data_IF_776125447068
#
_entry.id   IF_776125447068
#
_cell.length_a   1.000
_cell.length_b   1.000
_cell.length_c   1.000
_cell.angle_alpha   90.00
_cell.angle_beta   90.00
_cell.angle_gamma   90.00
#
_symmetry.space_group_name_H-M   'P 1'
#
loop_
_entity.id
_entity.type
_entity.pdbx_description
1 polymer ?
2 polymer ?
3 water ?
#
# COMPACT_ATOMS: atom_id res chain seq x y z
N UNK A 8 -4.63 -11.22 17.46
CA UNK A 8 -3.58 -10.16 17.43
C UNK A 8 -4.15 -8.83 17.95
N UNK A 9 -3.62 -8.42 19.10
CA UNK A 9 -4.07 -7.25 19.86
C UNK A 9 -2.83 -6.38 20.20
N UNK A 10 -2.99 -5.05 20.26
CA UNK A 10 -1.82 -4.29 20.69
C UNK A 10 -1.40 -4.71 22.10
N UNK A 11 -0.09 -4.75 22.34
CA UNK A 11 0.47 -5.07 23.66
C UNK A 11 0.36 -3.96 24.72
N UNK A 12 0.74 -4.28 25.97
CA UNK A 12 0.57 -3.43 27.16
C UNK A 12 0.42 -1.91 26.90
N UNK A 13 1.53 -1.25 26.54
CA UNK A 13 1.58 0.20 26.36
C UNK A 13 2.01 0.56 24.92
N UNK A 14 1.57 -0.24 23.96
CA UNK A 14 1.81 0.07 22.57
C UNK A 14 0.75 1.05 22.08
N UNK A 15 1.01 1.63 20.92
CA UNK A 15 0.11 2.61 20.34
C UNK A 15 -0.79 1.89 19.34
N UNK A 16 -2.09 1.78 19.66
CA UNK A 16 -2.99 1.04 18.77
C UNK A 16 -3.24 1.75 17.43
N UNK A 17 -3.62 0.98 16.41
CA UNK A 17 -4.03 1.53 15.12
C UNK A 17 -5.54 1.47 14.94
N UNK A 18 -6.03 2.21 13.95
CA UNK A 18 -7.43 2.19 13.55
C UNK A 18 -7.88 0.80 13.04
N UNK A 19 -6.95 0.06 12.43
CA UNK A 19 -7.22 -1.33 12.01
C UNK A 19 -5.97 -2.19 12.21
N UNK A 20 -6.17 -3.50 12.34
CA UNK A 20 -5.11 -4.45 12.04
C UNK A 20 -4.81 -4.51 10.54
N UNK A 21 -3.53 -4.70 10.20
CA UNK A 21 -3.16 -4.90 8.80
C UNK A 21 -2.38 -6.17 8.61
N UNK A 22 -2.38 -6.68 7.38
CA UNK A 22 -1.62 -7.86 7.01
C UNK A 22 -0.67 -7.56 5.83
N UNK A 23 0.63 -7.84 6.00
CA UNK A 23 1.60 -7.82 4.89
C UNK A 23 1.47 -9.09 4.05
N UNK A 24 1.46 -8.91 2.73
CA UNK A 24 1.47 -10.03 1.81
C UNK A 24 2.63 -9.84 0.83
N UNK A 25 3.12 -10.95 0.28
CA UNK A 25 4.12 -10.95 -0.78
C UNK A 25 3.70 -11.86 -1.92
N UNK A 26 4.02 -11.47 -3.15
CA UNK A 26 3.83 -12.34 -4.30
C UNK A 26 4.97 -12.23 -5.31
N UNK A 27 5.25 -13.37 -5.96
CA UNK A 27 6.14 -13.43 -7.13
C UNK A 27 5.47 -14.24 -8.25
N UNK A 28 5.17 -13.57 -9.35
CA UNK A 28 4.58 -14.21 -10.52
C UNK A 28 5.40 -13.96 -11.77
N UNK A 29 4.90 -14.46 -12.89
CA UNK A 29 5.43 -14.11 -14.20
C UNK A 29 4.42 -13.22 -14.93
N UNK A 30 4.92 -12.27 -15.74
CA UNK A 30 4.09 -11.48 -16.65
C UNK A 30 3.34 -12.36 -17.65
N UNK A 31 2.17 -11.92 -18.07
CA UNK A 31 1.36 -12.67 -19.03
C UNK A 31 0.52 -13.79 -18.44
N UNK A 32 0.81 -14.19 -17.21
CA UNK A 32 0.08 -15.30 -16.57
C UNK A 32 -1.30 -14.85 -16.11
N UNK A 41 -2.68 -18.20 -4.91
CA UNK A 41 -1.75 -19.28 -4.58
C UNK A 41 -0.27 -18.86 -4.65
N UNK A 42 0.05 -17.91 -5.54
CA UNK A 42 1.39 -17.32 -5.58
C UNK A 42 1.51 -16.07 -4.68
N UNK A 43 0.61 -15.97 -3.70
CA UNK A 43 0.49 -14.80 -2.81
C UNK A 43 0.36 -15.26 -1.37
N UNK A 44 1.26 -14.80 -0.52
CA UNK A 44 1.30 -15.34 0.83
C UNK A 44 1.38 -14.27 1.90
N UNK A 45 0.94 -14.62 3.10
CA UNK A 45 0.88 -13.71 4.24
C UNK A 45 2.16 -13.75 5.03
N UNK A 46 2.72 -12.57 5.27
CA UNK A 46 3.98 -12.43 5.97
C UNK A 46 3.73 -12.28 7.46
N UNK A 47 2.71 -11.49 7.81
CA UNK A 47 2.36 -11.22 9.20
C UNK A 47 1.29 -10.17 9.39
N UNK A 48 0.71 -10.16 10.59
CA UNK A 48 -0.38 -9.26 10.97
C UNK A 48 -0.07 -8.46 12.22
N UNK A 49 -0.41 -7.18 12.20
CA UNK A 49 -0.10 -6.28 13.31
C UNK A 49 -1.26 -5.38 13.72
N UNK A 50 -1.27 -5.02 15.01
CA UNK A 50 -2.38 -4.29 15.63
C UNK A 50 -1.93 -2.97 16.26
N UNK A 51 -0.63 -2.70 16.20
CA UNK A 51 -0.10 -1.50 16.80
C UNK A 51 1.07 -0.96 15.99
N UNK A 52 1.50 0.26 16.33
CA UNK A 52 2.65 0.90 15.68
C UNK A 52 3.97 0.17 15.91
N UNK A 53 4.22 -0.21 17.17
CA UNK A 53 5.42 -0.98 17.55
C UNK A 53 5.51 -2.34 16.87
N UNK A 54 4.37 -3.02 16.73
CA UNK A 54 4.30 -4.28 16.02
C UNK A 54 4.55 -4.17 14.52
N UNK A 55 4.05 -3.09 13.90
CA UNK A 55 4.34 -2.74 12.51
C UNK A 55 5.83 -2.60 12.27
N UNK A 56 6.50 -1.84 13.12
CA UNK A 56 7.95 -1.62 12.96
C UNK A 56 8.71 -2.93 13.12
N UNK A 57 8.17 -3.83 13.94
CA UNK A 57 8.75 -5.14 14.17
C UNK A 57 8.77 -6.00 12.90
N UNK A 58 7.78 -5.83 12.04
CA UNK A 58 7.83 -6.47 10.74
C UNK A 58 8.67 -5.64 9.85
N UNK A 59 8.23 -4.40 9.62
CA UNK A 59 8.76 -3.56 8.56
C UNK A 59 10.25 -3.27 8.66
N UNK A 60 10.77 -3.10 9.88
CA UNK A 60 12.20 -2.80 10.04
C UNK A 60 13.12 -3.99 9.70
N UNK A 61 12.55 -5.20 9.69
CA UNK A 61 13.25 -6.42 9.28
C UNK A 61 12.92 -6.90 7.85
N UNK A 62 12.13 -6.14 7.09
CA UNK A 62 11.81 -6.52 5.71
C UNK A 62 12.79 -5.96 4.68
N UNK A 63 12.94 -6.69 3.58
CA UNK A 63 13.65 -6.21 2.41
C UNK A 63 12.86 -5.06 1.80
N UNK A 64 13.54 -3.95 1.51
CA UNK A 64 12.92 -2.79 0.90
C UNK A 64 12.51 -3.17 -0.52
N UNK A 65 11.38 -2.64 -1.02
CA UNK A 65 10.96 -3.06 -2.36
C UNK A 65 11.99 -2.76 -3.47
N UNK A 66 12.88 -1.80 -3.23
CA UNK A 66 13.99 -1.50 -4.13
C UNK A 66 15.11 -2.53 -4.20
N UNK A 67 15.09 -3.52 -3.29
CA UNK A 67 16.01 -4.66 -3.30
C UNK A 67 15.30 -5.99 -3.52
N UNK A 68 14.09 -5.96 -4.07
CA UNK A 68 13.42 -7.20 -4.46
C UNK A 68 13.80 -7.58 -5.89
N UNK A 69 13.92 -8.88 -6.14
CA UNK A 69 14.17 -9.37 -7.49
C UNK A 69 12.88 -9.93 -8.07
N UNK A 70 12.78 -9.88 -9.40
CA UNK A 70 11.66 -10.50 -10.10
C UNK A 70 10.44 -9.63 -10.29
N UNK A 71 9.40 -10.27 -10.81
CA UNK A 71 8.05 -9.72 -10.94
C UNK A 71 7.38 -9.89 -9.58
N UNK A 72 7.48 -8.85 -8.76
CA UNK A 72 7.27 -8.99 -7.31
C UNK A 72 6.46 -7.83 -6.77
N UNK A 73 5.70 -8.10 -5.72
CA UNK A 73 4.83 -7.12 -5.11
C UNK A 73 4.82 -7.33 -3.60
N UNK A 74 4.84 -6.23 -2.84
CA UNK A 74 4.39 -6.24 -1.44
C UNK A 74 2.99 -5.65 -1.44
N UNK A 75 2.13 -6.18 -0.58
CA UNK A 75 0.75 -5.73 -0.44
C UNK A 75 0.55 -5.49 1.05
N UNK A 76 -0.05 -4.37 1.42
CA UNK A 76 -0.39 -4.13 2.80
C UNK A 76 -1.87 -3.76 2.89
N UNK A 77 -2.66 -4.66 3.49
CA UNK A 77 -4.11 -4.58 3.45
C UNK A 77 -4.72 -4.66 4.84
N UNK A 78 -5.91 -4.08 5.00
CA UNK A 78 -6.67 -4.15 6.24
C UNK A 78 -6.86 -5.61 6.54
N UNK A 79 -6.68 -6.01 7.81
CA UNK A 79 -6.82 -7.44 8.13
C UNK A 79 -8.22 -7.91 7.71
N UNK A 80 -8.30 -9.08 7.05
CA UNK A 80 -9.56 -9.57 6.50
C UNK A 80 -9.90 -9.19 5.07
N UNK A 81 -9.07 -8.35 4.44
CA UNK A 81 -9.23 -8.06 3.00
C UNK A 81 -8.08 -8.68 2.19
N UNK A 82 -8.41 -9.53 1.23
CA UNK A 82 -7.39 -10.17 0.40
C UNK A 82 -7.01 -9.24 -0.73
N UNK A 83 -5.71 -9.11 -1.00
CA UNK A 83 -5.27 -8.21 -2.07
C UNK A 83 -5.58 -8.76 -3.48
N UNK A 84 -6.80 -9.24 -3.69
CA UNK A 84 -7.30 -9.54 -5.03
C UNK A 84 -8.65 -8.86 -5.21
N UNK A 85 -8.92 -8.43 -6.44
CA UNK A 85 -10.10 -7.62 -6.72
C UNK A 85 -11.43 -8.35 -6.46
N UNK A 86 -11.42 -9.68 -6.62
CA UNK A 86 -12.63 -10.50 -6.44
C UNK A 86 -13.13 -10.48 -5.01
N UNK A 87 -12.24 -10.21 -4.05
CA UNK A 87 -12.63 -10.02 -2.65
C UNK A 87 -13.79 -9.03 -2.50
N UNK A 88 -14.70 -9.38 -1.60
CA UNK A 88 -15.92 -8.62 -1.37
C UNK A 88 -15.68 -7.13 -1.16
N UNK A 89 -14.64 -6.80 -0.40
CA UNK A 89 -14.29 -5.40 -0.11
C UNK A 89 -13.69 -4.67 -1.32
N UNK A 90 -13.26 -5.44 -2.33
CA UNK A 90 -12.57 -4.91 -3.51
C UNK A 90 -13.40 -4.87 -4.80
N UNK A 91 -14.44 -5.71 -4.88
CA UNK A 91 -15.13 -5.98 -6.16
C UNK A 91 -15.80 -4.79 -6.83
N UNK A 92 -16.21 -3.81 -6.04
CA UNK A 92 -16.81 -2.60 -6.55
C UNK A 92 -15.84 -1.40 -6.53
N UNK A 93 -14.56 -1.68 -6.28
CA UNK A 93 -13.57 -0.64 -6.10
C UNK A 93 -12.63 -0.38 -7.26
N UNK A 94 -11.51 0.25 -6.93
CA UNK A 94 -10.51 0.59 -7.91
C UNK A 94 -9.23 1.00 -7.22
N UNK A 95 -8.30 1.54 -7.99
CA UNK A 95 -7.04 2.00 -7.41
C UNK A 95 -6.48 3.20 -8.13
N UNK A 96 -5.75 4.02 -7.39
CA UNK A 96 -4.87 5.01 -7.98
C UNK A 96 -3.51 4.33 -8.22
N UNK A 97 -2.91 4.65 -9.36
CA UNK A 97 -1.67 4.04 -9.86
C UNK A 97 -0.68 5.16 -10.12
N UNK A 98 0.53 4.99 -9.61
CA UNK A 98 1.66 5.87 -9.90
C UNK A 98 2.84 5.03 -10.38
N UNK A 99 3.26 5.29 -11.63
CA UNK A 99 4.42 4.63 -12.23
C UNK A 99 5.69 5.45 -11.97
N UNK A 100 6.72 4.76 -11.50
CA UNK A 100 7.94 5.43 -11.05
C UNK A 100 9.17 4.83 -11.72
N UNK A 101 10.21 5.64 -11.94
CA UNK A 101 11.50 5.11 -12.37
C UNK A 101 12.21 4.39 -11.21
N UNK A 102 13.07 3.44 -11.56
CA UNK A 102 13.88 2.73 -10.58
C UNK A 102 14.64 3.68 -9.65
N UNK A 103 14.55 3.40 -8.35
CA UNK A 103 15.20 4.24 -7.33
C UNK A 103 14.22 4.99 -6.43
N UNK A 104 12.97 5.14 -6.89
CA UNK A 104 11.97 5.92 -6.16
C UNK A 104 10.98 5.13 -5.28
N UNK A 105 10.77 3.85 -5.57
CA UNK A 105 9.72 3.04 -4.92
C UNK A 105 9.82 2.81 -3.42
N UNK A 106 11.04 2.62 -2.91
CA UNK A 106 11.23 2.27 -1.50
C UNK A 106 10.81 3.40 -0.54
N UNK A 107 11.18 4.63 -0.89
CA UNK A 107 10.83 5.85 -0.16
C UNK A 107 9.36 6.17 -0.37
N UNK A 108 8.87 5.95 -1.59
CA UNK A 108 7.45 6.16 -1.84
C UNK A 108 6.55 5.20 -1.07
N UNK A 109 6.94 3.94 -1.03
CA UNK A 109 6.20 2.89 -0.34
C UNK A 109 6.11 3.15 1.17
N UNK A 110 7.22 3.56 1.78
CA UNK A 110 7.26 3.94 3.18
C UNK A 110 6.38 5.16 3.54
N UNK A 111 6.42 6.21 2.73
CA UNK A 111 5.62 7.40 2.97
C UNK A 111 4.12 7.08 2.86
N UNK A 112 3.79 6.22 1.89
CA UNK A 112 2.43 5.79 1.62
C UNK A 112 1.89 4.88 2.74
N UNK A 113 2.68 3.92 3.21
CA UNK A 113 2.14 3.02 4.23
C UNK A 113 2.02 3.70 5.58
N UNK A 114 2.95 4.63 5.89
CA UNK A 114 2.84 5.49 7.08
C UNK A 114 1.61 6.45 7.05
N UNK A 115 1.24 6.95 5.87
CA UNK A 115 0.08 7.80 5.66
C UNK A 115 -1.22 7.01 5.82
N UNK A 116 -1.31 5.89 5.10
CA UNK A 116 -2.38 4.93 5.25
C UNK A 116 -2.59 4.50 6.71
N UNK A 117 -1.54 4.01 7.38
CA UNK A 117 -1.62 3.60 8.80
C UNK A 117 -2.00 4.71 9.78
N UNK A 118 -1.49 5.91 9.55
CA UNK A 118 -1.76 6.99 10.48
C UNK A 118 -3.10 7.66 10.25
N UNK A 119 -3.88 7.12 9.32
CA UNK A 119 -5.18 7.62 8.93
C UNK A 119 -5.13 9.02 8.36
N UNK A 120 -4.31 9.22 7.35
CA UNK A 120 -4.15 10.53 6.75
C UNK A 120 -5.18 10.76 5.63
N UNK A 121 -5.75 9.67 5.12
CA UNK A 121 -6.68 9.76 3.98
C UNK A 121 -8.05 10.37 4.29
N UNK A 122 -8.58 10.12 5.48
CA UNK A 122 -9.86 10.70 5.92
C UNK A 122 -11.04 10.39 4.99
N UNK A 123 -11.21 9.12 4.66
CA UNK A 123 -12.24 8.71 3.72
C UNK A 123 -13.11 7.60 4.32
N UNK A 124 -13.28 7.63 5.64
CA UNK A 124 -14.09 6.66 6.32
C UNK A 124 -13.48 5.30 6.16
N UNK A 125 -14.30 4.33 5.73
CA UNK A 125 -13.87 2.92 5.62
C UNK A 125 -13.42 2.57 4.19
N UNK A 126 -13.20 3.58 3.38
CA UNK A 126 -12.98 3.35 1.96
C UNK A 126 -11.65 2.71 1.59
N UNK A 127 -10.63 2.84 2.44
CA UNK A 127 -9.29 2.36 2.08
C UNK A 127 -9.25 0.85 2.24
N UNK A 128 -8.69 0.15 1.26
CA UNK A 128 -8.54 -1.32 1.33
C UNK A 128 -7.09 -1.73 1.63
N UNK A 129 -6.17 -1.26 0.81
CA UNK A 129 -4.76 -1.39 1.11
C UNK A 129 -3.90 -0.81 0.02
N UNK A 130 -2.60 -1.08 0.11
CA UNK A 130 -1.60 -0.57 -0.81
C UNK A 130 -0.73 -1.71 -1.39
N UNK A 131 -0.29 -1.51 -2.63
CA UNK A 131 0.60 -2.44 -3.34
C UNK A 131 1.81 -1.67 -3.92
N UNK A 132 3.03 -2.18 -3.69
CA UNK A 132 4.22 -1.78 -4.48
C UNK A 132 4.65 -2.93 -5.40
N UNK A 133 4.67 -2.65 -6.71
CA UNK A 133 5.00 -3.62 -7.75
C UNK A 133 6.35 -3.36 -8.43
N UNK A 134 7.31 -4.26 -8.25
CA UNK A 134 8.61 -4.12 -8.92
C UNK A 134 8.55 -4.74 -10.31
N UNK A 135 8.83 -3.94 -11.33
CA UNK A 135 8.82 -4.43 -12.70
C UNK A 135 10.21 -4.28 -13.33
N UNK A 136 10.32 -4.58 -14.62
CA UNK A 136 11.61 -4.60 -15.29
C UNK A 136 12.30 -3.24 -15.28
N UNK A 137 11.56 -2.22 -15.72
CA UNK A 137 12.10 -0.89 -15.94
C UNK A 137 11.33 0.22 -15.22
N UNK A 138 10.39 -0.17 -14.36
CA UNK A 138 9.64 0.79 -13.54
C UNK A 138 9.15 0.12 -12.26
N UNK A 139 8.84 0.94 -11.26
CA UNK A 139 8.08 0.46 -10.12
C UNK A 139 6.70 1.10 -10.18
N UNK A 140 5.70 0.42 -9.62
CA UNK A 140 4.34 0.92 -9.54
C UNK A 140 3.83 0.88 -8.09
N UNK A 141 3.43 2.02 -7.54
CA UNK A 141 2.70 2.03 -6.28
C UNK A 141 1.21 2.26 -6.52
N UNK A 142 0.38 1.52 -5.78
CA UNK A 142 -1.06 1.72 -5.86
C UNK A 142 -1.69 1.69 -4.47
N UNK A 143 -2.84 2.35 -4.37
CA UNK A 143 -3.71 2.29 -3.20
C UNK A 143 -5.14 1.96 -3.67
N UNK A 144 -5.72 0.96 -3.03
CA UNK A 144 -7.03 0.42 -3.36
C UNK A 144 -8.11 0.99 -2.45
N UNK A 145 -9.27 1.32 -3.02
CA UNK A 145 -10.47 1.73 -2.23
C UNK A 145 -11.75 0.95 -2.59
N UNK A 146 -12.74 0.97 -1.70
CA UNK A 146 -13.98 0.15 -1.80
C UNK A 146 -14.93 0.49 -2.95
N UNK A 147 -15.12 1.77 -3.22
CA UNK A 147 -16.16 2.26 -4.11
C UNK A 147 -15.57 3.18 -5.17
N UNK A 148 -15.46 2.64 -6.38
CA UNK A 148 -14.84 3.34 -7.51
C UNK A 148 -15.67 4.53 -7.98
N UNK A 149 -16.99 4.40 -7.82
CA UNK A 149 -17.95 5.40 -8.30
C UNK A 149 -18.11 6.59 -7.34
N UNK A 150 -17.46 6.50 -6.17
CA UNK A 150 -17.52 7.54 -5.15
C UNK A 150 -16.45 8.61 -5.42
N UNK A 151 -16.83 9.58 -6.25
CA UNK A 151 -15.96 10.64 -6.72
C UNK A 151 -15.38 11.56 -5.63
N UNK A 152 -16.11 11.75 -4.54
CA UNK A 152 -15.56 12.52 -3.42
C UNK A 152 -14.40 11.79 -2.70
N UNK A 153 -14.53 10.46 -2.62
CA UNK A 153 -13.51 9.60 -2.05
C UNK A 153 -12.27 9.50 -2.94
N UNK A 154 -12.44 9.21 -4.23
CA UNK A 154 -11.27 9.02 -5.08
C UNK A 154 -10.51 10.32 -5.31
N UNK A 155 -11.24 11.44 -5.28
CA UNK A 155 -10.65 12.75 -5.41
C UNK A 155 -9.84 13.04 -4.16
N UNK A 156 -10.43 12.82 -2.98
CA UNK A 156 -9.71 12.96 -1.71
C UNK A 156 -8.43 12.07 -1.61
N UNK A 157 -8.50 10.83 -2.11
CA UNK A 157 -7.35 9.92 -2.12
C UNK A 157 -6.21 10.47 -2.99
N UNK A 158 -6.56 10.95 -4.18
CA UNK A 158 -5.61 11.53 -5.13
C UNK A 158 -4.85 12.70 -4.52
N UNK A 159 -5.60 13.63 -3.94
CA UNK A 159 -5.04 14.81 -3.27
C UNK A 159 -4.12 14.45 -2.11
N UNK A 160 -4.52 13.46 -1.29
CA UNK A 160 -3.71 12.99 -0.16
C UNK A 160 -2.37 12.40 -0.65
N UNK A 161 -2.42 11.59 -1.70
CA UNK A 161 -1.21 11.05 -2.29
C UNK A 161 -0.23 12.18 -2.65
N UNK A 162 -0.77 13.26 -3.21
CA UNK A 162 0.03 14.42 -3.59
C UNK A 162 0.61 15.13 -2.37
N UNK A 163 -0.15 15.17 -1.28
CA UNK A 163 0.36 15.73 -0.03
C UNK A 163 1.46 14.91 0.64
N UNK A 164 1.39 13.57 0.55
CA UNK A 164 2.29 12.68 1.32
C UNK A 164 3.51 12.06 0.59
N UNK A 165 3.44 12.02 -0.73
CA UNK A 165 4.54 11.52 -1.53
C UNK A 165 5.35 12.64 -2.19
N UNK A 166 6.66 12.47 -2.22
CA UNK A 166 7.50 13.37 -3.00
C UNK A 166 7.68 12.78 -4.39
N UNK A 167 6.88 13.26 -5.33
CA UNK A 167 6.91 12.71 -6.68
C UNK A 167 7.69 13.65 -7.58
N UNK A 168 8.34 13.10 -8.62
CA UNK A 168 8.89 13.90 -9.72
C UNK A 168 7.82 14.78 -10.35
N UNK A 169 8.18 16.00 -10.79
CA UNK A 169 7.21 16.78 -11.60
C UNK A 169 6.77 15.98 -12.84
N UNK A 170 5.53 16.19 -13.28
CA UNK A 170 5.04 15.55 -14.52
C UNK A 170 4.43 14.19 -14.26
N UNK A 171 4.44 13.76 -12.99
CA UNK A 171 4.02 12.40 -12.62
C UNK A 171 2.54 12.15 -12.87
N UNK A 172 2.30 11.20 -13.76
CA UNK A 172 0.98 10.71 -14.09
C UNK A 172 0.43 9.88 -12.91
N UNK A 173 -0.78 10.21 -12.48
CA UNK A 173 -1.55 9.38 -11.59
C UNK A 173 -2.79 8.98 -12.35
N UNK A 174 -3.20 7.74 -12.16
CA UNK A 174 -4.27 7.19 -12.95
C UNK A 174 -5.16 6.30 -12.10
N UNK A 175 -6.46 6.52 -12.22
CA UNK A 175 -7.44 5.67 -11.57
C UNK A 175 -7.99 4.58 -12.49
N UNK A 176 -8.00 3.35 -11.98
CA UNK A 176 -8.59 2.21 -12.69
C UNK A 176 -9.57 1.45 -11.78
N UNK A 177 -10.84 1.38 -12.19
CA UNK A 177 -11.83 0.45 -11.63
C UNK A 177 -11.40 -1.01 -11.90
N UNK A 178 -11.42 -1.86 -10.87
CA UNK A 178 -11.00 -3.27 -11.00
C UNK A 178 -11.76 -4.04 -12.09
N UNK A 179 -13.08 -3.91 -12.15
CA UNK A 179 -13.84 -4.64 -13.17
C UNK A 179 -13.34 -4.27 -14.58
N UNK A 180 -13.22 -2.96 -14.86
CA UNK A 180 -12.54 -2.48 -16.08
C UNK A 180 -11.14 -3.12 -16.16
N UNK A 189 1.63 -3.81 -31.22
CA UNK A 189 2.12 -4.64 -32.32
C UNK A 189 2.43 -6.05 -31.83
N UNK A 190 3.67 -6.28 -31.34
CA UNK A 190 4.04 -7.59 -30.79
C UNK A 190 3.59 -7.77 -29.33
N UNK A 191 3.52 -9.02 -28.89
CA UNK A 191 3.19 -9.34 -27.50
C UNK A 191 4.18 -8.65 -26.57
N UNK A 192 3.73 -8.27 -25.38
CA UNK A 192 4.63 -7.66 -24.39
C UNK A 192 5.43 -8.74 -23.66
N UNK A 193 6.75 -8.71 -23.81
CA UNK A 193 7.61 -9.81 -23.33
C UNK A 193 8.26 -9.53 -21.98
N UNK A 194 8.80 -8.32 -21.80
CA UNK A 194 9.40 -7.93 -20.52
C UNK A 194 8.48 -7.04 -19.71
N UNK A 195 8.29 -7.40 -18.44
CA UNK A 195 7.58 -6.59 -17.44
C UNK A 195 7.25 -7.45 -16.21
N UNK B 1 -11.63 8.60 15.34
CA UNK B 1 -10.60 7.92 14.51
C UNK B 1 -9.21 8.06 15.16
N UNK B 2 -8.38 7.01 15.11
CA UNK B 2 -7.01 7.10 15.65
C UNK B 2 -6.03 7.57 14.57
N UNK B 3 -5.57 8.81 14.74
CA UNK B 3 -4.77 9.50 13.74
C UNK B 3 -3.33 9.66 14.21
N UNK B 4 -2.37 9.30 13.34
CA UNK B 4 -0.94 9.49 13.64
C UNK B 4 -0.23 10.29 12.57
N UNK B 5 0.45 11.35 13.01
CA UNK B 5 1.40 12.11 12.16
C UNK B 5 2.62 11.24 11.80
N UNK B 6 3.26 11.54 10.66
CA UNK B 6 4.44 10.82 10.18
C UNK B 6 5.61 10.91 11.16
N UNK B 7 5.85 12.10 11.68
CA UNK B 7 6.90 12.32 12.67
C UNK B 7 6.74 11.34 13.84
N UNK B 8 5.53 11.28 14.39
CA UNK B 8 5.24 10.45 15.53
C UNK B 8 5.49 8.98 15.24
N UNK B 9 5.00 8.53 14.09
CA UNK B 9 5.17 7.17 13.62
C UNK B 9 6.64 6.74 13.52
N UNK B 10 7.47 7.62 12.97
CA UNK B 10 8.92 7.45 12.88
C UNK B 10 9.59 7.38 14.26
N UNK B 11 9.12 8.20 15.19
CA UNK B 11 9.65 8.23 16.54
C UNK B 11 9.38 6.92 17.28
N UNK B 12 8.24 6.28 16.99
CA UNK B 12 7.91 4.99 17.59
C UNK B 12 8.84 3.88 17.15
N UNK B 13 9.52 4.05 16.02
CA UNK B 13 10.42 3.02 15.48
C UNK B 13 11.58 2.67 16.41
N UNK B 14 11.89 3.57 17.33
CA UNK B 14 12.99 3.38 18.26
C UNK B 14 12.50 3.00 19.65
N UNK B 15 11.29 2.44 19.70
CA UNK B 15 10.69 1.91 20.93
C UNK B 15 10.38 0.42 20.80
N UNK B 16 11.03 -0.42 21.63
CA UNK B 16 10.76 -1.86 21.63
C UNK B 16 9.46 -2.23 22.39
N UNK B 17 8.32 -1.95 21.94
#
# INVERSE_FOLDING_TARGET
>A
GPLHMKAVVPGPAEHPLQYNYTFWYSRRTPGRPTSSQSYEQNIKQIGTFASVEQFWRFYSHMVRPGDLTGHSDFHLFKEGIKPMWEDDANKNGGKWIIRLRKGLASRCWENLILAMLGEQFMVGEEICGAVVSVRFQEDIISIWNKTASDQATTARIRDTLRRVLNLPPNTIMEYKTHTDSIKMPGRLGPQRLLF
>B
RIIYDRKFLMECRNSPV
#
